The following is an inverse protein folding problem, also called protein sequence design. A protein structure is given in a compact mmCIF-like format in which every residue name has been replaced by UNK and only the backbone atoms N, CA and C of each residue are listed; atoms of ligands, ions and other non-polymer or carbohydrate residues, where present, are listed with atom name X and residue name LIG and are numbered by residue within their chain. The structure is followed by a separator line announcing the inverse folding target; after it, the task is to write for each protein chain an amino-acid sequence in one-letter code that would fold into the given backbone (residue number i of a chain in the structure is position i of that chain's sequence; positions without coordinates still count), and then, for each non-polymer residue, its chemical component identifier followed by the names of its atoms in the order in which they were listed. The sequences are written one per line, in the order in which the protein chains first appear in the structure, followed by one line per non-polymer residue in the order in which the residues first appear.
data_IF_286895961602
#
_entry.id   IF_286895961602
#
_cell.length_a   1.000
_cell.length_b   1.000
_cell.length_c   1.000
_cell.angle_alpha   90.00
_cell.angle_beta   90.00
_cell.angle_gamma   90.00
#
_symmetry.space_group_name_H-M   'P 1'
#
loop_
_entity.id
_entity.type
_entity.pdbx_description
1 polymer ?
#
# COMPACT_ATOMS: atom_id res chain seq x y z
N UNK A 1 -27.14 -12.76 -3.83
CA UNK A 1 -27.63 -12.68 -2.84
C UNK A 1 -26.35 -12.43 -1.70
N UNK A 2 -25.51 -13.11 -2.09
CA UNK A 2 -24.09 -12.74 -0.99
C UNK A 2 -23.27 -11.56 -1.46
N UNK A 3 -23.20 -10.98 -2.43
CA UNK A 3 -22.99 -9.85 -2.45
C UNK A 3 -23.22 -8.47 -2.04
N UNK A 4 -24.68 -8.95 -1.62
CA UNK A 4 -25.25 -7.60 -0.70
C UNK A 4 -25.13 -7.53 0.67
N UNK A 5 -24.97 -8.74 1.29
CA UNK A 5 -24.60 -9.36 2.71
C UNK A 5 -23.42 -8.59 3.08
N UNK A 6 -22.06 -9.21 2.16
CA UNK A 6 -20.54 -8.55 2.76
C UNK A 6 -20.81 -7.23 2.02
N UNK A 7 -21.68 -6.32 1.32
CA UNK A 7 -21.39 -4.86 1.41
C UNK A 7 -22.22 -4.25 2.80
N UNK A 8 -23.19 -5.05 3.06
CA UNK A 8 -24.25 -4.56 4.70
C UNK A 8 -23.03 -4.70 5.56
N UNK A 9 -22.56 -6.07 5.99
CA UNK A 9 -21.40 -6.40 6.92
C UNK A 9 -20.42 -5.26 6.78
N UNK A 10 -19.71 -4.81 6.12
CA UNK A 10 -18.75 -4.04 6.02
C UNK A 10 -19.45 -2.86 6.12
N UNK A 11 -20.43 -1.91 5.34
CA UNK A 11 -20.80 -0.63 6.37
C UNK A 11 -21.24 -0.43 7.39
N UNK A 12 -21.73 -1.90 8.39
CA UNK A 12 -22.00 -2.08 9.85
C UNK A 12 -20.93 -2.03 10.51
N UNK A 13 -19.82 -2.50 10.09
CA UNK A 13 -18.61 -2.56 10.74
C UNK A 13 -18.27 -1.10 10.80
N UNK A 14 -18.28 -0.43 9.44
CA UNK A 14 -17.36 1.17 9.56
C UNK A 14 -18.56 1.83 10.76
N UNK A 15 -19.97 1.54 10.58
CA UNK A 15 -20.35 2.32 11.04
C UNK A 15 -20.08 1.82 12.81
N UNK A 16 -20.37 1.23 13.37
CA UNK A 16 -19.97 0.62 14.54
C UNK A 16 -18.41 0.98 15.10
N UNK A 17 -17.29 1.69 14.36
CA UNK A 17 -16.29 1.67 14.59
C UNK A 17 -16.52 3.41 14.67
N UNK A 18 -17.42 4.09 14.65
CA UNK A 18 -17.99 4.89 14.82
C UNK A 18 -18.40 5.74 16.08
N UNK A 19 -18.66 4.77 16.01
CA UNK A 19 -19.64 4.54 17.86
C UNK A 19 -18.49 4.37 19.08
N UNK A 20 -16.94 4.06 18.55
CA UNK A 20 -16.45 4.17 19.54
C UNK A 20 -15.39 4.96 20.02
N UNK A 21 -15.86 5.87 18.82
CA UNK A 21 -14.86 7.38 19.06
C UNK A 21 -15.42 8.28 20.00
N UNK A 22 -16.41 8.12 20.90
CA UNK A 22 -16.93 8.82 21.63
C UNK A 22 -15.41 9.20 23.21
N UNK A 23 -14.48 8.23 23.33
CA UNK A 23 -13.99 8.98 24.23
C UNK A 23 -12.89 10.17 23.34
N UNK A 24 -12.42 11.19 24.22
CA UNK A 24 -11.63 12.19 24.03
C UNK A 24 -10.34 11.80 23.46
N UNK A 25 -10.09 11.09 22.47
CA UNK A 25 -8.87 10.49 22.15
C UNK A 25 -9.33 10.19 20.78
N UNK A 26 -8.68 10.69 19.56
CA UNK A 26 -9.57 10.32 18.02
C UNK A 26 -7.97 9.36 18.15
N UNK A 27 -8.54 7.93 18.04
CA UNK A 27 -7.64 7.27 17.86
C UNK A 27 -7.68 6.04 16.83
N UNK A 28 -9.12 6.16 15.72
CA UNK A 28 -9.05 6.06 14.45
C UNK A 28 -8.49 6.60 13.28
N UNK A 29 -8.01 6.42 12.23
CA UNK A 29 -7.48 7.00 11.13
C UNK A 29 -7.95 6.52 9.97
N UNK A 30 -8.36 6.65 8.97
CA UNK A 30 -8.68 6.56 7.56
C UNK A 30 -7.36 7.51 6.76
N UNK A 31 -6.84 6.59 5.57
CA UNK A 31 -5.82 7.83 4.54
C UNK A 31 -5.71 6.76 3.19
N UNK A 32 -5.78 8.00 2.55
CA UNK A 32 -5.46 7.62 1.28
C UNK A 32 -3.91 8.09 0.41
N UNK A 33 -3.18 7.60 0.21
CA UNK A 33 -2.40 7.76 -0.57
C UNK A 33 -2.24 7.66 -1.96
N UNK A 34 -1.63 8.28 -2.33
CA UNK A 34 -1.10 8.52 -4.20
C UNK A 34 0.85 8.13 -4.41
N UNK A 35 1.09 6.88 -4.86
CA UNK A 35 2.30 6.88 -5.14
C UNK A 35 3.06 7.14 -6.17
N UNK A 36 4.26 7.39 -6.84
CA UNK A 36 5.07 7.44 -7.94
C UNK A 36 6.11 6.58 -7.14
N UNK A 37 6.40 5.64 -8.15
CA UNK A 37 7.49 4.35 -7.81
C UNK A 37 8.48 4.34 -9.14
N UNK A 38 9.66 4.50 -8.95
CA UNK A 38 11.51 3.77 -9.21
C UNK A 38 11.23 2.36 -8.95
N UNK A 39 11.55 1.81 -9.64
CA UNK A 39 11.90 0.15 -9.22
C UNK A 39 13.11 0.23 -9.07
N UNK A 40 13.86 -0.22 -8.40
CA UNK A 40 15.25 -0.54 -7.56
C UNK A 40 16.11 -1.54 -7.86
N UNK A 41 15.55 -2.61 -9.07
CA UNK A 41 16.05 -4.05 -9.24
C UNK A 41 15.30 -4.13 -10.75
N UNK A 42 16.01 -4.52 -11.62
CA UNK A 42 15.32 -5.52 -12.81
C UNK A 42 15.01 -7.04 -12.01
N UNK A 43 13.56 -6.95 -12.79
CA UNK A 43 12.27 -7.93 -12.44
C UNK A 43 12.75 -8.97 -13.45
N UNK A 44 13.28 -9.58 -13.16
CA UNK A 44 14.20 -11.09 -14.06
C UNK A 44 14.44 -10.43 -15.39
N UNK A 45 15.13 -9.51 -15.94
CA UNK A 45 15.60 -9.07 -16.91
C UNK A 45 14.37 -8.28 -17.37
N UNK A 46 13.41 -8.11 -16.76
CA UNK A 46 12.18 -6.74 -17.00
C UNK A 46 12.55 -5.28 -16.22
N UNK A 47 13.12 -4.72 -17.68
CA UNK A 47 13.04 -2.96 -17.13
C UNK A 47 11.85 -2.49 -16.93
N UNK A 48 11.24 -2.40 -15.62
CA UNK A 48 10.26 -1.57 -15.30
C UNK A 48 10.23 0.06 -15.45
N UNK A 49 9.47 0.49 -16.05
CA UNK A 49 9.20 1.69 -16.31
C UNK A 49 8.83 2.60 -14.67
N UNK A 50 8.65 3.86 -14.23
CA UNK A 50 8.21 4.39 -13.46
C UNK A 50 6.68 4.22 -13.03
N UNK A 51 6.37 3.44 -12.28
CA UNK A 51 5.04 3.36 -11.87
C UNK A 51 4.40 4.36 -10.52
N UNK A 52 2.92 3.98 -11.23
CA UNK A 52 1.62 5.00 -10.28
C UNK A 52 1.51 3.42 -9.35
N UNK A 53 0.50 4.28 -8.38
CA UNK A 53 -0.23 3.59 -7.58
C UNK A 53 -0.77 4.39 -6.29
N UNK A 54 -1.78 3.59 -5.88
CA UNK A 54 -2.24 4.64 -4.37
C UNK A 54 -2.74 3.02 -3.51
N UNK A 55 -2.71 4.04 -2.00
CA UNK A 55 -2.92 2.87 -0.61
C UNK A 55 -4.12 3.12 -0.10
N UNK A 56 -5.22 2.35 0.41
CA UNK A 56 -6.03 3.01 1.32
C UNK A 56 -5.86 2.45 2.69
N UNK A 57 -5.53 2.99 4.26
CA UNK A 57 -4.74 2.17 5.11
C UNK A 57 -5.99 2.85 6.42
N UNK A 58 -6.49 1.88 7.19
CA UNK A 58 -7.01 1.98 8.45
C UNK A 58 -5.87 2.22 9.57
N UNK A 59 -5.71 2.76 10.57
CA UNK A 59 -4.97 3.71 11.32
C UNK A 59 -5.70 3.68 12.86
N UNK A 60 -5.25 2.24 13.77
CA UNK A 60 -5.34 2.35 15.04
C UNK A 60 -4.32 2.93 16.28
N UNK A 61 -4.81 3.32 16.73
CA UNK A 61 -3.46 4.51 17.97
C UNK A 61 -3.88 3.66 19.23
N UNK A 62 -2.98 2.90 19.66
CA UNK A 62 -3.32 1.99 20.96
C UNK A 62 -2.45 2.75 21.93
N UNK A 63 -1.01 2.87 21.40
CA UNK A 63 0.16 4.14 22.29
C UNK A 63 -0.07 5.80 22.09
N UNK A 64 0.58 6.87 23.21
CA UNK A 64 0.76 7.65 22.33
C UNK A 64 1.47 8.12 21.07
N UNK A 65 2.68 7.29 21.05
CA UNK A 65 3.30 7.17 19.42
C UNK A 65 3.18 6.28 18.67
N UNK A 66 2.24 5.07 19.03
CA UNK A 66 2.39 3.67 18.27
C UNK A 66 0.72 3.39 17.64
N UNK A 67 0.50 3.06 16.17
CA UNK A 67 -0.62 2.66 15.27
C UNK A 67 -0.35 1.61 15.13
N UNK A 68 -1.54 0.26 15.30
CA UNK A 68 -1.69 -0.81 14.66
C UNK A 68 -1.84 0.22 12.83
N UNK A 69 -1.84 -0.56 12.13
CA UNK A 69 -2.37 0.27 10.32
C UNK A 69 -2.37 -1.79 9.73
N UNK A 70 -3.72 -1.42 8.98
CA UNK A 70 -3.80 -2.43 7.76
C UNK A 70 -4.59 -1.49 6.77
N UNK A 71 -3.73 -2.57 5.83
CA UNK A 71 -4.53 -1.68 4.25
C UNK A 71 -4.57 -2.64 3.01
N UNK A 72 -4.87 -1.94 1.75
CA UNK A 72 -5.32 -2.40 0.75
C UNK A 72 -4.02 -1.48 0.19
N UNK A 73 -3.53 -1.85 -1.11
CA UNK A 73 -2.33 -1.18 -2.25
C UNK A 73 -2.70 -1.79 -3.34
N UNK A 74 -2.29 -0.85 -4.25
CA UNK A 74 -2.51 -1.27 -5.97
C UNK A 74 -1.40 -0.49 -6.58
N UNK A 75 -0.23 -1.20 -7.20
CA UNK A 75 0.84 -0.49 -7.37
C UNK A 75 0.81 -1.19 -9.39
N UNK A 76 1.00 0.05 -10.36
CA UNK A 76 0.98 -0.56 -11.91
C UNK A 76 2.38 -0.18 -12.17
N UNK A 77 2.79 -0.75 -12.94
CA UNK A 77 4.44 -0.55 -13.93
C UNK A 77 3.94 -1.27 -15.25
N UNK A 78 4.53 -0.28 -16.24
CA UNK A 78 4.85 -0.99 -17.40
C UNK A 78 6.34 -1.28 -17.84
N UNK A 79 6.60 -2.25 -19.11
CA UNK A 79 7.67 -2.71 -19.42
C UNK A 79 7.68 -3.02 -20.96
N UNK A 80 8.26 -2.28 -21.44
CA UNK A 80 8.50 -2.17 -23.03
C UNK A 80 8.91 -3.58 -23.12
N UNK A 81 9.88 -4.05 -22.55
CA UNK A 81 10.17 -5.43 -22.75
C UNK A 81 10.71 -6.66 -21.54
N UNK A 82 10.36 -7.50 -21.56
CA UNK A 82 9.80 -8.66 -20.50
C UNK A 82 10.11 -10.09 -20.40
N UNK A 83 10.56 -10.79 -19.54
CA UNK A 83 10.55 -12.28 -19.66
C UNK A 83 9.47 -12.76 -20.15
N UNK A 84 7.83 -12.02 -19.85
CA UNK A 84 6.68 -12.77 -20.34
C UNK A 84 6.28 -11.92 -21.66
N UNK A 85 7.23 -10.76 -22.60
CA UNK A 85 7.24 -10.87 -24.09
C UNK A 85 7.44 -8.88 -23.94
N UNK A 86 7.03 -8.43 -25.31
CA UNK A 86 7.50 -7.19 -25.33
C UNK A 86 5.87 -6.29 -25.05
N UNK A 87 5.91 -5.04 -24.49
CA UNK A 87 4.78 -3.86 -23.88
C UNK A 87 3.42 -4.71 -23.08
N UNK A 88 4.06 -5.56 -22.23
CA UNK A 88 3.48 -6.13 -20.99
C UNK A 88 3.18 -4.96 -20.14
N UNK A 89 2.73 -5.01 -19.33
CA UNK A 89 1.93 -4.37 -17.81
C UNK A 89 2.31 -5.00 -16.58
N UNK A 90 2.60 -4.85 -15.61
CA UNK A 90 2.84 -5.65 -14.43
C UNK A 90 2.34 -4.84 -13.05
N UNK A 91 1.15 -5.54 -12.69
CA UNK A 91 0.36 -5.16 -11.68
C UNK A 91 0.59 -5.54 -9.98
N UNK A 92 0.73 -5.07 -8.99
CA UNK A 92 1.23 -5.30 -7.62
C UNK A 92 -0.37 -5.01 -6.79
N UNK A 93 -1.15 -6.07 -6.03
CA UNK A 93 -2.11 -5.69 -5.11
C UNK A 93 -2.01 -6.79 -4.33
N UNK A 94 -2.26 -6.18 -3.23
CA UNK A 94 -2.38 -6.63 -1.96
C UNK A 94 -3.17 -6.33 -0.58
N UNK A 95 -2.46 -6.59 0.61
CA UNK A 95 -2.68 -6.48 1.64
C UNK A 95 -1.95 -5.58 2.27
N UNK A 96 -1.47 -4.89 3.20
CA UNK A 96 -0.39 -4.89 4.18
C UNK A 96 -1.10 -4.61 5.54
N UNK A 97 -0.59 -4.99 6.98
CA UNK A 97 -0.39 -5.09 8.16
C UNK A 97 0.82 -4.68 8.70
N UNK A 98 0.82 -3.45 9.85
CA UNK A 98 2.02 -3.23 10.11
C UNK A 98 1.99 -2.14 11.25
N UNK A 99 2.84 -1.35 12.06
CA UNK A 99 3.00 -0.41 12.89
C UNK A 99 3.79 0.77 12.60
N UNK A 100 3.10 2.04 13.14
CA UNK A 100 3.53 3.04 12.81
C UNK A 100 4.04 3.68 14.04
N UNK A 101 5.40 4.47 13.87
CA UNK A 101 5.73 4.90 15.01
C UNK A 101 5.46 6.75 14.74
N UNK A 102 5.04 7.29 15.29
CA UNK A 102 4.87 9.02 15.14
C UNK A 102 5.24 9.68 16.61
N UNK A 103 6.15 10.41 16.04
CA UNK A 103 6.29 11.21 17.32
C UNK A 103 6.21 12.77 16.68
N UNK A 104 5.52 14.02 17.84
CA UNK A 104 5.48 15.52 17.56
C UNK A 104 6.99 16.64 16.99
N UNK A 105 6.84 16.71 16.11
CA UNK A 105 8.05 17.87 16.51
C UNK A 105 7.48 19.21 17.54
N UNK A 106 7.61 19.51 19.05
CA UNK A 106 7.43 20.00 19.93
C UNK A 106 5.84 20.46 19.34
N UNK A 107 5.78 21.57 19.75
CA UNK A 107 4.06 22.10 19.89
C UNK A 107 3.64 22.74 18.31
N UNK A 108 4.55 22.27 17.19
CA UNK A 108 4.57 22.60 15.67
C UNK A 108 3.48 21.79 15.23
N UNK A 109 2.87 22.18 13.93
CA UNK A 109 1.76 21.31 13.18
C UNK A 109 2.54 20.28 12.87
N UNK A 110 3.67 20.11 13.17
CA UNK A 110 4.44 19.05 12.13
C UNK A 110 4.71 17.66 12.86
N UNK A 111 4.51 16.69 12.70
CA UNK A 111 5.39 15.25 13.28
C UNK A 111 6.37 14.14 11.80
N UNK A 112 6.73 13.62 12.58
CA UNK A 112 7.57 12.71 11.92
C UNK A 112 6.92 11.30 12.11
N UNK A 113 6.95 10.37 10.85
CA UNK A 113 6.55 8.94 11.28
C UNK A 113 7.53 8.36 10.10
N UNK A 114 7.57 7.13 11.07
CA UNK A 114 8.19 5.90 10.54
C UNK A 114 7.16 4.82 10.44
N UNK A 115 6.86 3.46 9.15
CA UNK A 115 6.14 2.47 9.40
C UNK A 115 7.28 1.02 8.96
N UNK A 116 6.69 0.24 9.85
CA UNK A 116 6.95 -1.09 8.89
C UNK A 116 6.19 -1.79 8.83
N UNK A 117 5.61 -2.72 7.88
CA UNK A 117 4.58 -4.15 7.68
C UNK A 117 5.20 -4.94 6.91
N UNK A 118 4.29 -6.25 6.97
CA UNK A 118 4.20 -7.33 6.48
C UNK A 118 3.36 -7.24 5.31
N UNK A 119 3.58 -7.36 3.75
CA UNK A 119 2.99 -7.56 2.81
C UNK A 119 1.99 -8.67 2.44
N UNK A 120 1.14 -9.17 2.10
CA UNK A 120 0.27 -10.23 1.15
C UNK A 120 -0.12 -9.96 0.11
N UNK A 121 0.73 -10.00 -0.49
CA UNK A 121 0.44 -9.12 -2.28
C UNK A 121 0.36 -10.12 -3.11
N UNK A 122 0.76 -10.58 -4.51
CA UNK A 122 0.43 -11.29 -5.65
C UNK A 122 0.95 -10.14 -6.62
N UNK A 123 1.57 -10.09 -7.88
CA UNK A 123 1.57 -9.72 -8.80
C UNK A 123 1.89 -10.24 -10.29
N UNK A 124 0.29 -9.54 -10.55
CA UNK A 124 0.22 -9.83 -11.94
C UNK A 124 0.76 -9.43 -13.61
N UNK A 125 1.14 -10.07 -14.57
CA UNK A 125 1.43 -9.75 -15.79
C UNK A 125 0.51 -9.35 -16.80
N UNK A 126 -0.01 -8.56 -17.04
CA UNK A 126 -1.50 -8.29 -17.86
C UNK A 126 -0.46 -8.17 -19.23
N UNK A 127 -1.47 -8.34 -20.50
CA UNK A 127 -1.05 -8.06 -21.66
C UNK A 127 -1.64 -6.63 -21.95
N UNK A 128 -1.35 -5.82 -23.45
CA UNK A 128 -1.88 -4.22 -23.71
C UNK A 128 -3.30 -4.28 -23.56
N UNK A 129 -3.75 -5.88 -23.94
CA UNK A 129 -5.65 -5.53 -23.69
C UNK A 129 -6.56 -5.99 -22.54
N UNK A 130 -5.12 -6.13 -21.69
CA UNK A 130 -5.34 -6.32 -20.29
C UNK A 130 -5.94 -7.52 -19.93
N UNK A 131 -5.68 -8.58 -20.70
CA UNK A 131 -5.38 -10.07 -19.88
C UNK A 131 -4.57 -10.71 -19.58
N UNK A 132 -4.80 -10.98 -18.05
CA UNK A 132 -3.39 -11.87 -17.42
C UNK A 132 -2.76 -12.87 -17.92
N UNK A 133 -1.68 -12.99 -18.21
CA UNK A 133 -0.83 -13.36 -18.73
C UNK A 133 -0.07 -14.54 -17.81
N UNK A 134 -0.09 -13.93 -16.78
CA UNK A 134 0.64 -14.87 -15.57
C UNK A 134 0.25 -14.08 -14.29
N UNK A 135 0.60 -14.97 -13.16
CA UNK A 135 -0.11 -14.64 -11.62
C UNK A 135 0.74 -15.42 -10.54
N UNK A 136 1.68 -14.22 -9.62
CA UNK A 136 2.34 -15.42 -8.88
C UNK A 136 1.61 -15.74 -7.61
N UNK A 137 0.44 -15.87 -7.39
CA UNK A 137 -0.60 -15.79 -6.77
C UNK A 137 0.22 -14.97 -5.55
N UNK A 138 -0.94 -15.13 -4.38
CA UNK A 138 -0.02 -14.22 -3.08
C UNK A 138 1.13 -14.92 -2.35
N UNK A 139 1.71 -13.98 -2.30
CA UNK A 139 3.18 -14.00 -1.49
C UNK A 139 3.50 -13.21 -0.62
N UNK A 140 4.75 -13.23 0.34
CA UNK A 140 4.60 -12.67 1.43
C UNK A 140 5.90 -11.69 1.14
N UNK A 141 5.55 -10.39 1.30
CA UNK A 141 7.09 -9.12 1.40
C UNK A 141 6.71 -8.22 2.86
N UNK A 142 7.50 -7.39 2.25
CA UNK A 142 7.47 -6.32 3.85
C UNK A 142 7.80 -4.86 3.08
N UNK A 143 7.19 -3.90 4.04
CA UNK A 143 7.04 -2.59 3.21
C UNK A 143 7.78 -1.67 4.59
N UNK A 144 8.47 -0.55 4.40
CA UNK A 144 8.62 0.37 4.79
C UNK A 144 8.54 1.77 4.32
N UNK A 145 8.25 2.23 5.27
CA UNK A 145 7.70 4.19 4.91
C UNK A 145 8.11 4.73 6.05
N UNK A 146 8.69 6.30 5.63
CA UNK A 146 8.94 7.39 6.60
C UNK A 146 8.57 8.30 5.84
N UNK A 147 8.28 9.85 6.37
CA UNK A 147 7.83 11.17 5.97
C UNK A 147 7.55 11.88 7.25
N UNK A 148 6.77 12.86 7.05
CA UNK A 148 6.30 14.00 7.47
C UNK A 148 4.87 13.83 8.35
N UNK A 149 3.73 14.37 9.25
CA UNK A 149 2.58 14.45 9.10
C UNK A 149 2.25 15.79 9.12
N UNK A 150 1.50 16.82 8.08
CA UNK A 150 1.35 18.15 8.66
C UNK A 150 -0.22 18.22 8.63
N UNK A 151 -0.34 18.47 10.55
CA UNK A 151 -1.89 19.15 10.44
C UNK A 151 -2.57 20.08 9.79
N UNK A 152 -3.63 19.94 8.98
CA UNK A 152 -4.00 21.28 8.32
C UNK A 152 -5.43 21.08 9.28
N UNK A 153 -5.50 20.86 10.37
CA UNK A 153 -6.77 21.11 11.47
C UNK A 153 -7.98 20.58 11.32
N UNK A 154 -9.38 20.80 12.31
CA UNK A 154 -10.29 19.79 11.60
C UNK A 154 -10.22 18.02 11.83
N UNK A 155 -9.01 17.69 12.10
CA UNK A 155 -8.80 16.10 11.90
C UNK A 155 -7.98 15.41 10.73
N UNK A 156 -7.79 16.52 10.10
CA UNK A 156 -7.02 16.20 8.70
C UNK A 156 -5.72 16.58 8.72
N UNK A 157 -4.72 15.96 8.10
CA UNK A 157 -3.58 15.86 7.57
C UNK A 157 -2.95 15.72 6.49
N UNK A 158 -1.55 16.11 6.08
CA UNK A 158 -1.39 15.68 4.53
C UNK A 158 0.26 14.87 5.08
N UNK A 159 0.52 13.86 4.19
CA UNK A 159 1.32 13.17 4.80
C UNK A 159 2.09 12.95 3.62
N UNK A 160 3.22 13.54 3.43
CA UNK A 160 4.13 12.95 2.25
C UNK A 160 5.04 12.41 3.23
N UNK A 161 5.88 11.54 1.63
CA UNK A 161 7.04 10.63 2.25
C UNK A 161 7.48 9.70 1.12
N UNK A 162 8.44 8.76 1.28
CA UNK A 162 9.24 8.14 1.00
C UNK A 162 8.65 6.73 1.02
N UNK A 163 8.45 5.24 0.76
CA UNK A 163 8.31 3.85 0.83
C UNK A 163 9.37 3.17 -0.40
N UNK A 164 9.75 1.72 0.81
CA UNK A 164 10.37 1.12 0.03
C UNK A 164 9.32 -0.10 0.03
N UNK A 165 9.33 -0.47 -0.76
CA UNK A 165 8.63 -2.52 -0.72
C UNK A 165 9.81 -2.94 -1.76
N UNK A 166 9.22 -4.31 -0.66
CA UNK A 166 10.01 -5.87 -1.52
C UNK A 166 8.66 -6.72 -1.53
N UNK A 167 8.64 -7.87 -2.81
CA UNK A 167 7.95 -8.38 -2.56
C UNK A 167 8.73 -10.02 -3.34
N UNK A 168 8.67 -10.64 -3.08
CA UNK A 168 9.20 -11.96 -3.84
C UNK A 168 8.31 -13.21 -4.24
N UNK A 169 7.83 -13.49 -5.31
CA UNK A 169 6.87 -14.43 -6.00
C UNK A 169 7.50 -15.49 -6.93
N UNK A 170 7.22 -16.79 -7.26
CA UNK A 170 7.09 -17.09 -8.14
C UNK A 170 6.02 -17.23 -9.24
N UNK A 171 6.33 -17.27 -10.36
CA UNK A 171 5.49 -17.51 -11.73
C UNK A 171 5.88 -18.47 -12.88
N UNK A 172 5.09 -19.03 -13.59
CA UNK A 172 5.02 -19.93 -14.48
C UNK A 172 3.95 -19.45 -15.83
N UNK A 173 5.52 -19.10 -16.97
CA UNK A 173 5.44 -19.09 -18.25
C UNK A 173 4.88 -19.97 -19.10
N UNK A 174 4.42 -20.51 -19.99
CA UNK A 174 4.87 -21.40 -21.29
C UNK A 174 5.58 -22.85 -20.91
N UNK A 175 5.75 -23.24 -19.00
CA UNK A 175 5.95 -24.40 -18.45
C UNK A 175 7.20 -23.70 -18.13
N UNK A 176 7.79 -22.88 -18.15
CA UNK A 176 9.34 -22.10 -17.62
C UNK A 176 9.12 -21.41 -15.93
N UNK A 177 9.39 -21.73 -15.28
CA UNK A 177 9.37 -21.09 -13.88
C UNK A 177 10.05 -19.94 -13.34
N UNK A 178 9.55 -18.68 -13.41
CA UNK A 178 10.56 -17.49 -13.07
C UNK A 178 10.44 -17.13 -11.79
N UNK A 179 11.51 -17.24 -10.92
CA UNK A 179 11.40 -16.28 -9.76
C UNK A 179 11.36 -14.50 -9.83
N UNK A 180 10.60 -14.06 -8.98
CA UNK A 180 10.26 -12.72 -9.07
C UNK A 180 10.66 -11.84 -8.00
N UNK A 181 11.40 -11.11 -7.86
CA UNK A 181 12.31 -10.14 -6.94
C UNK A 181 12.35 -8.95 -7.64
N UNK A 182 10.62 -8.52 -6.73
CA UNK A 182 9.97 -7.04 -6.88
C UNK A 182 10.25 -6.03 -6.29
N UNK A 183 11.03 -4.88 -6.21
CA UNK A 183 11.36 -3.96 -5.29
C UNK A 183 11.65 -2.48 -6.09
N UNK A 184 10.97 -1.55 -5.06
CA UNK A 184 10.82 -0.25 -5.43
C UNK A 184 11.03 0.56 -4.30
N UNK A 185 11.52 1.62 -4.48
CA UNK A 185 11.13 2.83 -3.85
C UNK A 185 9.67 3.91 -4.23
N UNK A 186 9.20 4.11 -3.95
CA UNK A 186 8.18 5.43 -4.00
C UNK A 186 7.80 6.60 -3.02
N UNK A 187 7.92 8.03 -3.88
CA UNK A 187 7.50 9.07 -3.01
C UNK A 187 6.03 8.70 -2.94
N UNK A 188 5.51 9.31 -2.14
CA UNK A 188 4.21 8.71 -1.80
C UNK A 188 3.53 10.24 -0.80
N UNK A 189 2.30 10.25 -0.94
CA UNK A 189 2.15 11.60 -0.60
C UNK A 189 0.06 11.14 0.05
N UNK A 190 -0.21 11.42 1.16
CA UNK A 190 -1.45 10.75 1.45
C UNK A 190 -1.92 11.72 2.58
N UNK A 191 -3.73 11.69 2.27
CA UNK A 191 -4.72 12.05 3.04
C UNK A 191 -4.68 11.38 4.27
N UNK A 192 -4.86 12.23 5.05
CA UNK A 192 -5.30 11.40 6.84
C UNK A 192 -6.49 12.01 7.42
N UNK A 193 -7.43 11.52 7.59
CA UNK A 193 -8.73 11.96 8.75
C UNK A 193 -8.18 11.11 9.74
N UNK A 194 -8.93 12.06 10.99
CA UNK A 194 -8.74 11.12 12.37
C UNK A 194 -10.30 11.20 12.80
N UNK A 195 -10.77 10.27 13.82
CA UNK A 195 -12.15 10.44 14.15
C UNK A 195 -11.96 9.84 15.73
#
# INVERSE_FOLDING_TARGET
MKTKFFATLTLTAILSLAGIAQVNEKRFGIEINGDVSIVSSDLNGASLNTGLGFETILQYRFMPYTSLYGGWGYMHFNANESFAGPDVDFEQTGYILGLQFKYPFGSSPISYFARAGILYSHLETENKSGEIISDTGHGVGWQAATGIEVSLGKNWSLAPGIKYNWLSGETEIGGEKYQLDHRFVAARIGIIKRF
#
